data_IF_783968919193
#
_entry.id   IF_783968919193
#
_cell.length_a   1.000
_cell.length_b   1.000
_cell.length_c   1.000
_cell.angle_alpha   90.00
_cell.angle_beta   90.00
_cell.angle_gamma   90.00
#
_symmetry.space_group_name_H-M   'P 1'
#
loop_
_entity.id
_entity.type
_entity.pdbx_description
1 polymer ?
#
# COMPACT_ATOMS: atom_id res chain seq x y z
N UNK A 1 35.89 -21.47 5.26
CA UNK A 1 35.04 -21.51 6.51
C UNK A 1 34.16 -20.45 6.66
N UNK A 2 32.91 -20.75 5.80
CA UNK A 2 32.22 -21.81 6.24
C UNK A 2 31.15 -22.06 7.29
N UNK A 3 30.61 -20.51 8.13
CA UNK A 3 29.85 -20.87 9.37
C UNK A 3 28.89 -19.94 9.38
N UNK A 4 27.71 -19.61 8.61
CA UNK A 4 26.46 -18.96 9.16
C UNK A 4 25.20 -20.04 7.94
N UNK A 5 24.90 -20.71 7.83
CA UNK A 5 24.05 -21.58 7.40
C UNK A 5 23.18 -22.05 8.81
N UNK A 6 22.18 -21.35 9.23
CA UNK A 6 21.95 -22.15 10.49
C UNK A 6 20.19 -22.02 10.33
N UNK A 7 19.62 -23.43 9.78
CA UNK A 7 18.57 -24.03 9.39
C UNK A 7 18.35 -23.44 8.15
N UNK A 8 18.23 -24.08 7.17
CA UNK A 8 17.73 -24.30 5.67
C UNK A 8 16.32 -24.61 5.29
N UNK A 9 15.54 -24.12 5.96
CA UNK A 9 14.37 -23.51 6.06
C UNK A 9 14.14 -21.93 6.39
N UNK A 10 14.19 -21.53 4.92
CA UNK A 10 13.32 -20.27 4.92
C UNK A 10 11.91 -20.48 5.55
N UNK A 11 11.55 -20.09 5.95
CA UNK A 11 10.30 -19.83 6.96
C UNK A 11 9.79 -18.67 6.24
N UNK A 12 8.66 -18.38 5.69
CA UNK A 12 7.69 -17.69 5.55
C UNK A 12 7.92 -15.81 6.51
N UNK A 13 8.78 -16.07 7.50
CA UNK A 13 9.08 -14.61 7.99
C UNK A 13 10.38 -14.52 7.75
N UNK A 14 10.89 -14.71 7.15
CA UNK A 14 12.43 -14.68 6.51
C UNK A 14 12.82 -14.12 5.03
N UNK A 15 11.68 -14.22 4.39
CA UNK A 15 11.63 -13.54 3.00
C UNK A 15 11.18 -12.22 3.16
N UNK A 16 10.14 -11.92 4.06
CA UNK A 16 9.75 -10.59 4.55
C UNK A 16 10.43 -9.62 5.03
N UNK A 17 11.35 -10.04 6.15
CA UNK A 17 12.30 -9.36 6.42
C UNK A 17 13.58 -9.10 5.76
N UNK A 18 13.68 -9.42 4.61
CA UNK A 18 14.77 -9.73 3.11
C UNK A 18 13.97 -8.21 2.42
N UNK A 19 12.73 -8.44 2.42
CA UNK A 19 11.81 -7.30 1.36
C UNK A 19 12.16 -5.84 2.19
N UNK A 20 10.79 -6.02 3.55
CA UNK A 20 11.64 -4.89 4.54
C UNK A 20 12.82 -4.19 4.30
N UNK A 21 13.85 -5.11 4.92
CA UNK A 21 15.41 -4.31 4.82
C UNK A 21 15.81 -3.69 3.85
N UNK A 22 15.68 -4.28 2.68
CA UNK A 22 16.04 -3.59 1.08
C UNK A 22 15.13 -2.44 1.61
N UNK A 23 13.91 -2.51 1.18
CA UNK A 23 12.99 -1.61 1.18
C UNK A 23 13.65 -0.11 2.54
N UNK A 24 13.77 -0.30 3.76
CA UNK A 24 14.17 0.37 4.32
C UNK A 24 14.99 1.17 4.57
N UNK A 25 16.62 1.01 2.94
CA UNK A 25 17.25 1.41 2.60
C UNK A 25 17.25 2.53 1.27
N UNK A 26 15.76 2.51 0.76
CA UNK A 26 15.24 2.92 -0.09
C UNK A 26 14.04 4.14 -0.12
N UNK A 27 13.68 4.24 1.27
CA UNK A 27 12.77 5.59 1.45
C UNK A 27 11.71 4.75 2.05
N UNK A 28 11.35 3.52 2.25
CA UNK A 28 10.63 3.33 2.95
C UNK A 28 9.98 4.16 4.29
N UNK A 29 10.59 4.27 4.72
CA UNK A 29 10.31 5.07 6.35
C UNK A 29 10.05 6.47 6.23
N UNK A 30 10.29 6.96 5.28
CA UNK A 30 9.20 8.38 4.72
C UNK A 30 8.06 8.29 4.11
N UNK A 31 8.50 6.91 3.12
CA UNK A 31 6.23 6.97 2.61
C UNK A 31 5.58 6.38 3.70
N UNK A 32 6.45 5.41 4.79
CA UNK A 32 5.45 4.91 6.05
C UNK A 32 4.81 6.19 7.37
N UNK A 33 6.06 7.31 7.10
CA UNK A 33 5.10 8.09 7.89
C UNK A 33 4.25 9.36 7.07
N UNK A 34 4.90 9.36 5.61
CA UNK A 34 4.08 10.14 4.89
C UNK A 34 2.39 9.36 4.44
N UNK A 35 2.49 8.35 4.32
CA UNK A 35 1.10 7.32 4.45
C UNK A 35 0.44 6.71 5.79
N UNK A 36 1.10 5.69 5.72
CA UNK A 36 0.18 4.80 6.88
C UNK A 36 0.58 5.25 8.30
N UNK A 37 1.14 5.81 8.59
CA UNK A 37 1.27 6.48 10.28
C UNK A 37 0.48 7.86 10.35
N UNK A 38 0.03 8.49 8.45
CA UNK A 38 -0.33 9.42 8.80
C UNK A 38 -1.89 8.68 8.78
N UNK A 39 -2.63 8.11 8.29
CA UNK A 39 -3.62 7.70 8.09
C UNK A 39 -4.09 6.61 9.82
N UNK A 40 -4.98 7.66 10.66
CA UNK A 40 -5.11 6.83 11.61
C UNK A 40 -6.13 6.29 11.80
N UNK A 41 -6.85 6.17 10.88
CA UNK A 41 -8.57 5.28 10.83
C UNK A 41 -7.91 3.87 10.11
N UNK A 42 -8.49 2.79 10.67
CA UNK A 42 -8.56 1.63 10.41
C UNK A 42 -9.71 1.25 9.11
N UNK A 43 -10.63 2.16 8.79
CA UNK A 43 -10.90 1.77 7.55
C UNK A 43 -10.12 2.64 6.51
N UNK A 44 -9.00 3.37 6.83
CA UNK A 44 -8.56 4.19 5.78
C UNK A 44 -7.24 3.20 5.40
N UNK A 45 -7.04 2.37 6.40
CA UNK A 45 -5.95 1.36 6.44
C UNK A 45 -6.55 0.42 5.17
N UNK A 46 -7.90 -0.18 5.78
CA UNK A 46 -8.44 -1.13 5.00
C UNK A 46 -8.33 -0.90 3.73
N UNK A 47 -9.04 0.51 2.89
CA UNK A 47 -8.90 0.99 2.28
C UNK A 47 -7.64 0.84 0.66
N UNK A 48 -6.81 1.49 1.96
CA UNK A 48 -5.17 1.34 1.71
C UNK A 48 -4.99 -0.24 1.19
N UNK A 49 -4.76 -0.77 1.81
CA UNK A 49 -4.71 -2.44 1.80
C UNK A 49 -5.56 -3.02 0.18
N UNK A 50 -6.58 -2.59 0.39
CA UNK A 50 -7.46 -2.87 -0.96
C UNK A 50 -6.73 -2.30 -2.16
N UNK A 51 -6.24 -1.08 -2.53
CA UNK A 51 -5.85 -0.68 -3.45
C UNK A 51 -4.10 -1.34 -3.40
N UNK A 52 -3.67 -1.61 -2.44
CA UNK A 52 -2.09 -2.38 -2.87
C UNK A 52 -2.80 -3.92 -3.55
N UNK A 53 -3.72 -4.41 -3.52
CA UNK A 53 -3.83 -5.24 -3.95
C UNK A 53 -4.30 -5.52 -5.62
N UNK A 54 -4.23 -3.69 -5.82
CA UNK A 54 -4.42 -3.57 -7.62
C UNK A 54 -3.09 -3.78 -8.84
N UNK A 55 -3.46 -4.32 -9.84
CA UNK A 55 -1.62 -4.28 -10.95
C UNK A 55 -0.84 -3.03 -10.86
N UNK A 56 -0.02 -3.26 -10.80
CA UNK A 56 1.20 -1.90 -10.60
C UNK A 56 0.80 -1.01 -11.50
N UNK A 57 0.52 -1.22 -12.60
CA UNK A 57 0.50 -0.45 -13.77
C UNK A 57 -0.72 0.66 -14.05
N UNK A 58 -1.79 0.25 -12.94
CA UNK A 58 -3.03 0.50 -13.18
C UNK A 58 -3.52 2.12 -12.76
N UNK A 59 -3.53 2.65 -13.53
CA UNK A 59 -4.84 4.01 -13.73
C UNK A 59 -6.20 3.59 -13.06
N UNK A 60 -6.74 3.87 -11.82
CA UNK A 60 -8.02 3.03 -11.23
C UNK A 60 -8.60 4.04 -11.50
N UNK A 61 -9.90 3.70 -11.73
CA UNK A 61 -11.76 4.39 -11.98
C UNK A 61 -12.34 4.00 -10.54
N UNK A 62 -12.41 5.24 -9.79
CA UNK A 62 -13.78 5.35 -8.45
C UNK A 62 -14.80 4.01 -8.46
N UNK A 63 -15.42 3.82 -9.53
CA UNK A 63 -16.08 2.86 -10.03
C UNK A 63 -15.96 1.37 -9.67
N UNK A 64 -14.83 1.05 -10.41
CA UNK A 64 -13.93 0.13 -9.93
C UNK A 64 -14.03 -0.62 -8.57
N UNK A 65 -12.69 0.38 -7.74
CA UNK A 65 -12.45 0.32 -6.74
C UNK A 65 -13.64 0.05 -5.98
N UNK A 66 -14.75 0.77 -5.45
CA UNK A 66 -15.70 0.99 -4.66
C UNK A 66 -16.55 -0.53 -4.88
N UNK A 67 -16.23 -1.64 -5.90
CA UNK A 67 -17.27 -2.66 -6.13
C UNK A 67 -17.06 -3.55 -4.73
N UNK A 68 -15.72 -3.59 -4.49
CA UNK A 68 -14.76 -4.69 -3.83
C UNK A 68 -15.18 -3.83 -2.10
N UNK A 69 -15.13 -2.76 -2.09
CA UNK A 69 -15.56 -2.07 -0.45
C UNK A 69 -16.69 -2.64 0.16
N UNK A 70 -16.65 -2.40 1.74
CA UNK A 70 -17.44 -2.56 2.22
C UNK A 70 -18.56 -1.34 2.22
N UNK A 71 -19.19 -1.27 2.82
CA UNK A 71 -20.55 -0.12 2.83
C UNK A 71 -19.55 1.04 3.74
N UNK A 72 -18.69 0.71 4.56
CA UNK A 72 -18.35 2.04 5.96
C UNK A 72 -16.39 2.57 4.82
N UNK A 73 -16.51 1.64 3.97
CA UNK A 73 -15.33 1.94 3.62
C UNK A 73 -15.77 2.43 2.02
N UNK A 74 -16.80 2.80 1.28
CA UNK A 74 -17.26 2.99 0.61
C UNK A 74 -17.95 4.69 0.72
N UNK A 75 -18.51 4.99 2.02
CA UNK A 75 -18.74 6.07 2.66
C UNK A 75 -17.90 6.93 2.78
N UNK A 76 -16.21 6.33 3.49
CA UNK A 76 -14.99 7.00 3.58
C UNK A 76 -14.27 7.47 2.19
N UNK A 77 -14.44 6.71 1.60
CA UNK A 77 -13.58 6.39 -0.20
C UNK A 77 -13.18 8.56 -0.03
N UNK A 78 -14.13 8.78 -0.67
CA UNK A 78 -14.05 10.26 -1.11
C UNK A 78 -13.44 10.99 -0.16
N UNK A 79 -13.57 10.91 1.00
CA UNK A 79 -12.75 11.87 2.63
C UNK A 79 -11.50 11.14 2.14
N UNK A 80 -10.81 9.70 2.06
CA UNK A 80 -9.78 8.85 2.07
C UNK A 80 -9.10 9.39 0.44
N UNK A 81 -9.33 9.35 -0.31
CA UNK A 81 -8.73 9.76 -1.41
C UNK A 81 -8.78 11.58 -1.70
N UNK A 82 -9.45 12.18 -1.22
CA UNK A 82 -9.17 13.37 -1.05
C UNK A 82 -7.66 14.55 -0.48
N UNK A 83 -7.87 13.15 1.17
CA UNK A 83 -6.68 13.36 2.15
C UNK A 83 -5.15 12.61 1.22
N UNK A 84 -5.76 11.53 0.31
CA UNK A 84 -4.13 11.29 -0.31
C UNK A 84 -3.87 12.07 -1.57
N UNK A 85 -4.55 12.78 -1.88
CA UNK A 85 -4.17 13.85 -2.80
C UNK A 85 -3.63 14.89 -2.11
N UNK A 86 -4.41 15.40 -1.11
CA UNK A 86 -3.34 16.53 -0.04
C UNK A 86 -1.95 15.57 0.34
N UNK A 87 -1.84 14.68 0.68
CA UNK A 87 -0.56 14.17 1.11
C UNK A 87 0.61 14.23 0.03
N UNK A 88 -0.21 13.79 -1.40
CA UNK A 88 0.74 13.84 -2.48
C UNK A 88 0.77 12.77 -3.16
N UNK A 89 0.31 11.79 -2.56
CA UNK A 89 0.45 9.99 -2.76
C UNK A 89 -0.43 9.87 -3.83
N UNK A 90 -1.86 10.80 -4.34
CA UNK A 90 -2.71 10.27 -5.49
C UNK A 90 -2.71 11.84 -6.22
N UNK A 91 -2.79 11.65 -7.18
CA UNK A 91 -3.00 12.38 -8.61
C UNK A 91 -4.13 12.74 -9.24
N UNK A 92 -4.97 13.28 -9.64
CA UNK A 92 -5.89 13.40 -10.54
C UNK A 92 -5.36 13.13 -11.76
N UNK A 93 -6.45 12.18 -12.80
CA UNK A 93 -5.74 12.45 -14.36
C UNK A 93 -6.90 13.07 -14.84
N UNK A 94 -6.69 13.32 -16.23
CA UNK A 94 -7.19 14.12 -17.44
C UNK A 94 -9.02 13.36 -17.62
N UNK A 95 -9.06 12.27 -17.30
CA UNK A 95 -10.30 11.76 -17.37
C UNK A 95 -11.02 11.87 -15.88
N UNK A 96 -12.13 12.38 -15.82
CA UNK A 96 -13.14 11.97 -14.99
C UNK A 96 -12.97 11.37 -14.36
N UNK A 97 -12.52 10.86 -12.61
CA UNK A 97 -12.94 10.21 -11.91
C UNK A 97 -11.96 8.76 -12.37
N UNK A 98 -10.45 9.36 -12.75
CA UNK A 98 -9.42 8.34 -13.21
C UNK A 98 -8.47 9.05 -11.96
N UNK A 99 -7.44 7.65 -11.45
CA UNK A 99 -6.60 8.72 -10.52
C UNK A 99 -5.51 7.45 -10.95
N UNK A 100 -4.07 8.29 -10.31
CA UNK A 100 -3.16 7.63 -10.81
C UNK A 100 -2.19 7.88 -9.06
N UNK A 101 -1.50 7.06 -8.88
CA UNK A 101 -0.45 7.42 -7.03
C UNK A 101 0.57 8.23 -8.17
N UNK A 102 1.13 9.11 -7.32
CA UNK A 102 1.74 10.38 -7.99
C UNK A 102 3.05 9.67 -8.71
N UNK A 103 4.13 9.10 -8.19
CA UNK A 103 5.12 7.91 -8.50
C UNK A 103 4.87 6.52 -7.99
N UNK A 104 5.82 5.77 -8.49
CA UNK A 104 5.93 4.25 -8.45
C UNK A 104 6.43 4.33 -7.25
N UNK A 105 6.90 4.57 -6.26
CA UNK A 105 7.17 4.24 -5.24
C UNK A 105 6.25 4.36 -4.12
N UNK A 106 5.30 4.75 -3.85
CA UNK A 106 3.65 5.03 -2.91
C UNK A 106 2.88 4.16 -3.54
N UNK A 107 3.13 3.55 -4.90
CA UNK A 107 2.65 1.99 -5.24
C UNK A 107 3.02 1.05 -4.81
N UNK A 108 4.20 0.95 -4.90
CA UNK A 108 5.08 0.04 -4.50
C UNK A 108 4.84 -0.16 -2.97
N UNK A 109 4.73 1.06 -2.53
CA UNK A 109 4.82 0.79 -0.90
C UNK A 109 3.46 0.21 -0.51
N UNK A 110 2.86 0.77 -0.92
CA UNK A 110 0.80 0.30 -0.63
C UNK A 110 0.97 -1.20 -0.79
N UNK A 111 1.23 -1.61 -1.77
CA UNK A 111 1.52 -3.18 -2.16
C UNK A 111 2.01 -3.91 -1.39
N UNK A 112 3.29 -3.74 -1.00
CA UNK A 112 3.62 -4.63 0.37
C UNK A 112 3.37 -4.60 1.87
N UNK A 113 2.75 -3.00 1.94
CA UNK A 113 1.95 -3.32 3.05
C UNK A 113 0.74 -3.96 2.80
N UNK A 114 -0.19 -3.82 1.46
CA UNK A 114 -0.97 -5.27 1.67
C UNK A 114 -0.92 -6.39 1.72
N UNK A 115 0.76 -6.98 1.17
CA UNK A 115 0.91 -8.22 1.49
C UNK A 115 1.62 -8.27 2.69
N UNK A 116 2.07 -7.48 3.59
CA UNK A 116 2.40 -7.62 5.24
C UNK A 116 1.01 -7.88 5.58
N UNK A 117 0.08 -7.44 5.77
CA UNK A 117 -1.29 -7.23 6.23
C UNK A 117 -1.83 -8.28 6.08
N UNK A 118 -1.75 -9.53 4.78
CA UNK A 118 -2.53 -10.11 4.22
C UNK A 118 -1.65 -11.33 5.16
N UNK A 119 -0.63 -11.74 5.31
CA UNK A 119 0.21 -12.63 5.80
C UNK A 119 0.12 -12.93 6.93
N UNK A 120 -1.12 -12.26 8.32
CA UNK A 120 -1.57 -12.04 9.34
C UNK A 120 -3.05 -12.52 9.90
N UNK A 121 -3.20 -13.47 9.03
CA UNK A 121 -4.31 -14.35 9.40
C UNK A 121 -3.95 -15.90 9.87
#
# INVERSE_FOLDING_TARGET
>A
MYWADSDGCVGKGDATNGIVHAAENVGWKYLDRQVYRTLRSETYHSILRKMGKLPLEAKFRRKELVKEMSDSERRNFDNFRRRMEELGVLVKEEVRGECRFSNELFRLYVMIEALIAGEGV
#
